data_IF_190581672503
#
_entry.id   IF_190581672503
#
_cell.length_a   1.000
_cell.length_b   1.000
_cell.length_c   1.000
_cell.angle_alpha   90.00
_cell.angle_beta   90.00
_cell.angle_gamma   90.00
#
_symmetry.space_group_name_H-M   'P 1'
#
loop_
_entity.id
_entity.type
_entity.pdbx_description
1 polymer ?
#
# COMPACT_ATOMS: atom_id res chain seq x y z
N UNK A 1 2.09 17.36 -5.18
CA UNK A 1 0.89 17.98 -5.90
C UNK A 1 -0.14 16.74 -6.02
N UNK A 2 -1.36 17.37 -5.65
CA UNK A 2 -2.25 16.42 -5.37
C UNK A 2 -2.92 16.65 -6.98
N UNK A 3 -3.36 15.36 -7.37
CA UNK A 3 -3.75 14.92 -8.67
C UNK A 3 -4.98 15.57 -9.12
N UNK A 4 -5.11 16.45 -10.32
CA UNK A 4 -6.67 16.85 -10.39
C UNK A 4 -7.37 15.98 -11.48
N UNK A 5 -8.56 15.65 -11.56
CA UNK A 5 -9.21 14.83 -12.09
C UNK A 5 -8.86 15.03 -13.56
N UNK A 6 -8.62 14.63 -14.67
CA UNK A 6 -8.93 14.66 -15.86
C UNK A 6 -9.94 14.81 -16.37
N UNK A 7 -9.97 15.78 -16.97
CA UNK A 7 -11.84 16.36 -17.30
C UNK A 7 -11.63 15.94 -19.12
N UNK A 8 -11.61 14.37 -18.83
CA UNK A 8 -11.79 13.55 -20.37
C UNK A 8 -13.03 13.41 -20.49
N UNK A 9 -13.07 13.77 -21.48
CA UNK A 9 -14.66 13.66 -22.34
C UNK A 9 -14.90 11.97 -22.50
N UNK A 10 -16.36 12.35 -22.45
CA UNK A 10 -17.24 10.41 -22.68
C UNK A 10 -16.95 9.62 -21.74
N UNK A 11 -16.90 9.58 -20.75
CA UNK A 11 -16.88 8.13 -20.14
C UNK A 11 -16.52 8.35 -18.34
N UNK A 12 -16.20 9.85 -17.49
CA UNK A 12 -16.21 10.09 -16.17
C UNK A 12 -17.34 10.02 -15.47
N UNK A 13 -18.34 10.14 -15.71
CA UNK A 13 -19.68 10.64 -15.00
C UNK A 13 -20.23 9.44 -14.57
N UNK A 14 -20.80 8.81 -13.60
CA UNK A 14 -21.59 8.11 -13.10
C UNK A 14 -22.69 8.42 -13.90
N UNK A 15 -24.01 6.98 -13.88
CA UNK A 15 -24.94 7.40 -14.38
C UNK A 15 -25.82 8.39 -14.10
N UNK A 16 -25.98 8.86 -12.88
CA UNK A 16 -26.71 9.96 -11.81
C UNK A 16 -26.57 10.55 -12.85
N UNK A 17 -25.59 11.35 -13.44
CA UNK A 17 -25.56 12.25 -14.37
C UNK A 17 -26.37 12.38 -15.81
N UNK A 18 -26.86 11.46 -15.79
CA UNK A 18 -27.66 11.57 -17.25
C UNK A 18 -29.01 12.25 -16.76
N UNK A 19 -29.51 12.08 -15.51
CA UNK A 19 -31.12 12.39 -15.19
C UNK A 19 -31.13 13.90 -14.25
N UNK A 20 -29.98 15.08 -14.54
CA UNK A 20 -29.87 15.94 -14.20
C UNK A 20 -31.44 17.01 -14.48
N UNK A 21 -32.47 16.70 -14.92
CA UNK A 21 -33.07 17.09 -14.88
C UNK A 21 -34.26 17.06 -14.19
N UNK A 22 -33.69 16.16 -13.19
CA UNK A 22 -34.83 15.90 -12.22
C UNK A 22 -35.15 16.77 -11.07
N UNK A 23 -36.23 17.30 -10.63
CA UNK A 23 -36.44 17.80 -9.57
C UNK A 23 -36.51 17.63 -8.05
N UNK A 24 -34.97 17.27 -7.53
CA UNK A 24 -34.25 16.58 -6.40
C UNK A 24 -34.34 17.67 -5.57
N UNK A 25 -34.66 17.53 -4.56
CA UNK A 25 -35.01 18.32 -3.36
C UNK A 25 -33.54 18.30 -2.46
N UNK A 26 -32.43 17.73 -3.26
CA UNK A 26 -31.09 17.55 -2.70
C UNK A 26 -30.10 17.35 -4.01
N UNK A 27 -29.05 17.66 -4.04
CA UNK A 27 -28.35 17.58 -5.11
C UNK A 27 -26.70 16.90 -4.69
N UNK A 28 -26.32 15.31 -4.13
CA UNK A 28 -25.64 14.99 -3.29
C UNK A 28 -24.12 15.34 -4.23
N UNK A 29 -23.79 15.60 -5.52
CA UNK A 29 -23.19 16.33 -6.31
C UNK A 29 -22.78 17.54 -5.66
N UNK A 30 -23.29 18.55 -5.73
CA UNK A 30 -23.02 19.43 -4.89
C UNK A 30 -22.71 19.84 -3.89
N UNK A 31 -23.65 18.84 -3.14
CA UNK A 31 -22.97 18.92 -1.67
C UNK A 31 -21.81 17.99 -1.27
N UNK A 32 -21.40 16.94 -1.89
CA UNK A 32 -20.02 16.44 -2.00
C UNK A 32 -18.85 17.75 -2.18
N UNK A 33 -18.99 17.59 -3.26
CA UNK A 33 -18.26 19.13 -4.16
C UNK A 33 -17.72 20.07 -3.06
N UNK A 34 -19.12 20.80 -2.52
CA UNK A 34 -18.97 21.65 -1.47
C UNK A 34 -18.03 21.52 -0.08
N UNK A 35 -18.74 20.14 0.59
CA UNK A 35 -17.85 19.55 1.68
C UNK A 35 -16.73 18.97 1.43
N UNK A 36 -15.89 18.72 -0.02
CA UNK A 36 -14.51 18.97 -0.03
C UNK A 36 -14.07 20.09 -0.03
N UNK A 37 -14.53 20.97 -0.99
CA UNK A 37 -13.87 22.27 -1.00
C UNK A 37 -13.73 22.74 0.43
N UNK A 38 -14.73 22.77 1.65
CA UNK A 38 -14.54 23.43 2.75
C UNK A 38 -13.86 22.96 3.87
N UNK A 39 -13.61 21.02 3.40
CA UNK A 39 -12.89 20.69 4.29
C UNK A 39 -11.41 20.80 3.85
N UNK A 40 -10.85 21.24 2.55
CA UNK A 40 -9.45 21.72 2.35
C UNK A 40 -9.34 23.16 2.74
N UNK A 41 -10.18 23.75 2.62
CA UNK A 41 -9.98 25.09 3.22
C UNK A 41 -9.71 25.17 4.65
N UNK A 42 -10.27 24.11 5.69
CA UNK A 42 -10.34 23.97 6.84
C UNK A 42 -9.27 23.20 8.22
N UNK A 43 -9.19 22.14 6.54
CA UNK A 43 -8.26 20.86 7.37
C UNK A 43 -7.09 21.47 6.98
N UNK A 44 -5.80 21.52 8.46
CA UNK A 44 -4.42 21.90 8.51
C UNK A 44 -3.60 20.22 7.94
N UNK A 45 -2.89 20.40 6.60
CA UNK A 45 -2.42 19.19 6.33
C UNK A 45 -1.75 18.69 7.27
N UNK A 46 -2.08 17.31 6.90
CA UNK A 46 -0.86 16.36 8.27
C UNK A 46 0.44 16.34 7.48
N UNK A 47 1.54 16.77 8.25
CA UNK A 47 2.73 16.50 7.39
C UNK A 47 2.88 15.07 7.26
N UNK A 48 3.09 13.86 6.21
CA UNK A 48 3.41 13.02 5.66
C UNK A 48 4.61 12.67 6.07
N UNK A 49 4.86 12.13 7.03
CA UNK A 49 6.46 11.70 7.68
C UNK A 49 6.54 9.65 7.22
N UNK A 50 7.09 10.05 6.44
CA UNK A 50 7.56 8.24 6.39
C UNK A 50 8.32 7.77 7.09
N UNK A 51 8.24 6.04 7.53
CA UNK A 51 8.88 5.61 8.32
C UNK A 51 10.57 5.42 7.65
N UNK A 52 11.45 6.29 8.71
CA UNK A 52 12.59 6.12 8.53
C UNK A 52 13.38 4.81 8.37
N UNK A 53 12.76 4.14 8.33
CA UNK A 53 13.47 2.63 8.19
C UNK A 53 14.06 1.98 6.71
N UNK A 54 15.15 1.32 6.42
CA UNK A 54 16.10 0.86 5.45
C UNK A 54 15.43 -0.93 5.83
N UNK A 55 15.40 -1.05 5.11
CA UNK A 55 14.84 -2.77 5.03
C UNK A 55 16.36 -3.32 4.57
N UNK A 56 16.46 -2.85 3.64
CA UNK A 56 17.64 -3.38 2.58
C UNK A 56 18.86 -3.30 3.52
N UNK A 57 19.17 -2.36 4.22
CA UNK A 57 20.09 -2.38 5.40
C UNK A 57 19.77 -3.46 6.49
N UNK A 58 18.87 -4.00 7.02
CA UNK A 58 18.33 -5.01 7.73
C UNK A 58 18.34 -6.13 7.27
N UNK A 59 18.12 -6.79 5.85
CA UNK A 59 18.53 -7.99 5.62
C UNK A 59 19.92 -7.63 5.46
N UNK A 60 20.93 -7.10 5.27
CA UNK A 60 22.19 -6.78 5.23
C UNK A 60 23.28 -6.96 6.53
N UNK A 61 22.37 -6.39 7.17
CA UNK A 61 23.39 -6.36 8.40
C UNK A 61 22.85 -7.78 9.47
N UNK A 62 21.89 -8.71 9.12
CA UNK A 62 20.98 -9.81 9.41
C UNK A 62 21.90 -10.85 9.05
N UNK A 63 22.61 -10.51 7.52
CA UNK A 63 23.00 -11.50 6.71
C UNK A 63 22.37 -12.52 5.71
N UNK A 64 21.23 -12.29 5.47
CA UNK A 64 20.16 -12.45 4.88
C UNK A 64 20.49 -13.22 3.59
N UNK A 65 20.53 -14.43 2.70
CA UNK A 65 20.96 -14.62 1.41
C UNK A 65 19.76 -14.73 0.35
N UNK A 66 18.96 -15.11 0.80
CA UNK A 66 17.63 -15.71 -0.11
C UNK A 66 16.33 -15.25 0.65
N UNK A 67 15.65 -15.09 -0.45
CA UNK A 67 13.93 -14.61 -0.14
C UNK A 67 13.10 -15.25 1.57
N UNK A 68 13.67 -16.71 1.48
CA UNK A 68 13.25 -17.74 2.20
C UNK A 68 13.69 -16.79 3.69
N UNK A 69 14.82 -17.04 3.73
CA UNK A 69 15.76 -16.12 4.98
C UNK A 69 15.37 -14.86 5.26
N UNK A 70 14.74 -14.54 4.24
CA UNK A 70 14.07 -12.76 4.48
C UNK A 70 12.76 -12.56 4.80
N UNK A 71 11.99 -13.84 4.42
CA UNK A 71 10.44 -13.59 4.78
C UNK A 71 10.57 -13.90 6.31
N UNK A 72 11.12 -15.07 6.43
CA UNK A 72 11.61 -15.82 8.10
C UNK A 72 11.39 -14.87 8.73
N UNK A 73 12.74 -14.01 8.81
CA UNK A 73 13.31 -12.79 9.17
C UNK A 73 12.18 -11.93 10.00
N UNK A 74 11.56 -11.09 8.62
CA UNK A 74 10.39 -10.43 8.87
C UNK A 74 9.28 -10.95 9.23
N UNK A 75 8.48 -12.33 9.27
CA UNK A 75 7.58 -12.64 9.94
C UNK A 75 7.86 -12.98 11.61
N UNK A 76 8.90 -13.56 11.96
CA UNK A 76 9.44 -13.38 13.30
C UNK A 76 9.54 -11.91 13.86
N UNK A 77 10.01 -10.88 13.00
CA UNK A 77 10.24 -9.64 13.51
C UNK A 77 9.08 -8.69 13.77
N UNK A 78 7.68 -8.71 12.97
CA UNK A 78 7.04 -7.99 12.49
C UNK A 78 5.93 -8.66 12.98
N UNK A 79 5.56 -10.21 12.81
CA UNK A 79 4.08 -10.87 12.71
C UNK A 79 4.47 -11.27 14.89
N UNK A 80 3.32 -11.46 15.41
CA UNK A 80 2.87 -12.13 16.87
C UNK A 80 2.87 -13.11 16.23
N UNK A 81 1.82 -13.85 15.77
CA UNK A 81 1.55 -14.83 15.57
C UNK A 81 1.97 -15.46 14.17
N UNK A 82 2.93 -16.24 13.79
CA UNK A 82 3.45 -16.68 12.40
C UNK A 82 2.29 -17.55 12.02
N UNK A 83 1.96 -17.27 10.53
CA UNK A 83 1.71 -17.64 9.36
C UNK A 83 1.13 -18.73 9.36
N UNK A 84 0.68 -19.59 9.05
CA UNK A 84 0.21 -21.18 8.34
C UNK A 84 1.26 -21.18 7.76
N UNK A 85 2.18 -22.70 7.16
CA UNK A 85 3.22 -22.92 6.39
C UNK A 85 2.24 -22.42 4.74
N UNK A 86 1.17 -22.95 3.97
CA UNK A 86 0.83 -22.05 2.77
C UNK A 86 0.91 -20.91 2.84
N UNK A 87 0.70 -19.85 3.97
CA UNK A 87 0.49 -18.39 3.56
C UNK A 87 2.16 -17.89 3.55
N UNK A 88 2.60 -18.40 4.44
CA UNK A 88 4.02 -18.18 4.47
C UNK A 88 4.69 -18.68 3.02
N UNK A 89 4.07 -19.75 2.02
CA UNK A 89 5.00 -19.98 0.93
C UNK A 89 4.49 -19.08 -0.19
N UNK A 90 3.37 -18.33 0.40
CA UNK A 90 2.59 -17.08 -0.94
C UNK A 90 3.41 -15.74 -0.69
N UNK A 91 4.22 -15.89 0.79
CA UNK A 91 4.38 -14.89 1.28
C UNK A 91 6.09 -14.29 0.49
N UNK A 92 6.98 -15.85 -0.02
CA UNK A 92 7.97 -16.79 -0.54
C UNK A 92 7.53 -16.02 -1.67
N UNK A 93 6.85 -16.63 -2.33
CA UNK A 93 6.44 -16.79 -3.97
C UNK A 93 6.04 -15.04 -4.22
N UNK A 94 5.48 -14.32 -3.19
CA UNK A 94 5.16 -12.84 -3.87
C UNK A 94 6.59 -12.25 -4.02
N UNK A 95 7.41 -12.43 -2.65
CA UNK A 95 8.56 -11.70 -2.68
C UNK A 95 9.75 -12.30 -3.54
N UNK A 96 9.73 -12.98 -4.41
CA UNK A 96 10.68 -13.57 -5.82
C UNK A 96 10.17 -12.84 -6.73
N UNK A 97 8.73 -12.86 -6.50
CA UNK A 97 8.12 -12.18 -8.04
C UNK A 97 8.61 -10.67 -8.29
N UNK A 98 8.66 -10.34 -7.14
CA UNK A 98 8.65 -8.44 -6.96
C UNK A 98 10.20 -8.50 -7.12
N UNK A 99 11.18 -9.12 -6.43
CA UNK A 99 12.51 -8.86 -6.81
C UNK A 99 12.97 -9.55 -8.27
N UNK A 100 12.32 -10.38 -8.82
CA UNK A 100 12.73 -11.56 -10.03
C UNK A 100 13.81 -12.23 -9.98
N UNK A 101 14.05 -12.50 -8.40
CA UNK A 101 15.40 -13.55 -8.25
C UNK A 101 14.89 -13.73 -6.78
N UNK A 102 15.76 -14.86 -6.47
CA UNK A 102 15.50 -15.40 -4.81
C UNK A 102 16.78 -15.34 -4.15
N UNK A 103 17.47 -14.12 -4.60
CA UNK A 103 19.13 -14.54 -4.24
C UNK A 103 19.48 -12.94 -3.79
N UNK A 104 19.47 -12.40 -3.03
CA UNK A 104 19.40 -11.43 -1.70
C UNK A 104 21.01 -10.30 -2.28
N UNK A 105 22.06 -11.26 -2.72
CA UNK A 105 22.95 -10.35 -3.06
C UNK A 105 22.89 -9.71 -4.67
N UNK A 106 22.36 -10.24 -5.69
CA UNK A 106 21.75 -9.71 -6.39
C UNK A 106 20.80 -8.75 -6.85
N UNK A 107 19.98 -8.70 -5.26
CA UNK A 107 18.70 -7.60 -5.20
C UNK A 107 19.42 -6.70 -4.55
N UNK A 108 20.51 -6.12 -4.63
CA UNK A 108 21.01 -5.79 -3.40
C UNK A 108 20.80 -3.80 -3.28
N UNK A 109 21.01 -3.63 -4.56
CA UNK A 109 21.23 -2.40 -5.23
C UNK A 109 19.38 -1.75 -5.05
N UNK A 110 18.75 -2.82 -5.02
CA UNK A 110 17.43 -2.23 -5.78
C UNK A 110 15.65 -2.86 -4.68
N UNK A 111 16.53 -3.94 -3.79
CA UNK A 111 15.34 -4.54 -3.02
C UNK A 111 14.53 -3.49 -2.09
N UNK A 112 15.05 -2.58 -1.62
CA UNK A 112 14.44 -1.72 -0.94
C UNK A 112 12.77 -1.06 -1.32
N UNK A 113 13.01 -1.24 -1.99
CA UNK A 113 10.97 -1.04 -2.97
C UNK A 113 10.06 -1.90 -2.64
N UNK A 114 10.90 -3.49 -3.37
CA UNK A 114 10.30 -4.58 -3.18
C UNK A 114 9.98 -4.96 -1.69
N UNK A 115 10.53 -4.85 -1.17
CA UNK A 115 10.88 -5.24 0.74
C UNK A 115 9.91 -4.25 1.20
N UNK A 116 9.32 -2.89 1.05
CA UNK A 116 8.47 -2.02 1.26
C UNK A 116 7.28 -2.59 0.98
N UNK A 117 6.98 -2.89 -0.51
CA UNK A 117 5.62 -3.76 -0.95
C UNK A 117 5.56 -5.01 -0.20
N UNK A 118 6.26 -5.90 0.16
CA UNK A 118 6.22 -6.89 1.27
C UNK A 118 6.01 -6.58 2.40
N UNK A 119 6.88 -5.69 3.13
CA UNK A 119 6.60 -5.54 4.56
C UNK A 119 4.80 -4.89 4.71
N UNK A 120 4.12 -3.74 3.39
CA UNK A 120 2.81 -3.83 3.80
C UNK A 120 2.04 -5.02 3.41
N UNK A 121 2.30 -5.70 2.51
CA UNK A 121 1.48 -6.79 2.63
C UNK A 121 1.36 -7.75 3.88
N UNK A 122 2.52 -8.03 4.21
CA UNK A 122 2.55 -8.50 5.83
C UNK A 122 1.96 -7.98 7.15
N UNK A 123 2.02 -6.36 6.81
CA UNK A 123 1.20 -5.92 7.70
C UNK A 123 -0.47 -5.66 7.80
N UNK A 124 -0.68 -5.98 6.27
CA UNK A 124 -2.02 -6.10 5.75
C UNK A 124 -2.62 -7.49 6.32
N UNK A 125 -1.96 -8.61 6.52
CA UNK A 125 -2.36 -9.95 6.47
C UNK A 125 -2.76 -10.35 8.09
N UNK A 126 -3.85 -10.94 8.80
CA UNK A 126 -4.79 -10.86 9.89
C UNK A 126 -3.83 -11.09 11.00
N UNK A 127 -2.58 -12.33 10.94
CA UNK A 127 -1.58 -12.51 12.17
C UNK A 127 -1.41 -11.90 12.72
N UNK A 128 -0.70 -10.40 11.81
CA UNK A 128 -0.11 -9.31 12.31
C UNK A 128 -1.21 -8.40 13.02
N UNK A 129 -2.53 -8.35 12.96
CA UNK A 129 -3.65 -8.08 13.93
C UNK A 129 -4.27 -8.52 15.03
N UNK A 130 -3.73 -9.61 15.40
CA UNK A 130 -4.92 -10.65 16.32
C UNK A 130 -4.17 -10.16 17.43
N UNK A 131 -3.76 -8.62 17.62
CA UNK A 131 -3.29 -8.53 18.92
C UNK A 131 -4.20 -8.23 20.53
#
# INVERSE_FOLDING_TARGET
TATMPDRGSEGGLAEANMLADRDEDFNTRYGSFRGWQMAIERVKAIPRNTANIDLTRMVGNAGLKNTTEIVDYFIRRFMRVPPVEEKRKELIAFLNKQLGTSDAEVAKTFMEDPLRLFLHLLMSEPEFQLS
#
